data_IF_517510388247
#
_entry.id   IF_517510388247
#
_cell.length_a   1.000
_cell.length_b   1.000
_cell.length_c   1.000
_cell.angle_alpha   90.00
_cell.angle_beta   90.00
_cell.angle_gamma   90.00
#
_symmetry.space_group_name_H-M   'P 1'
#
loop_
_entity.id
_entity.type
_entity.pdbx_description
1 polymer ?
#
# COMPACT_ATOMS: atom_id res chain seq x y z
N UNK A 1 -0.70 3.78 -12.93
CA UNK A 1 0.06 4.34 -12.46
C UNK A 1 1.28 3.72 -12.45
N UNK A 2 2.76 3.75 -11.81
CA UNK A 2 3.46 3.79 -11.11
C UNK A 2 3.76 3.70 -9.55
N UNK A 3 3.38 4.66 -9.02
CA UNK A 3 2.90 4.90 -7.44
C UNK A 3 2.09 3.73 -6.78
N UNK A 4 2.92 3.15 -5.94
CA UNK A 4 1.14 2.33 -4.96
C UNK A 4 0.86 3.25 -4.13
N UNK A 5 0.90 4.55 -3.94
CA UNK A 5 0.54 5.59 -2.59
C UNK A 5 -0.61 5.87 -3.51
N UNK A 6 -1.04 6.25 -4.61
CA UNK A 6 -2.32 6.06 -5.03
C UNK A 6 -3.17 5.21 -5.21
N UNK A 7 -3.10 3.58 -5.13
CA UNK A 7 -3.74 2.37 -5.05
C UNK A 7 -3.81 2.14 -3.79
N UNK A 8 -4.84 2.43 -3.27
CA UNK A 8 -5.72 2.50 -2.17
C UNK A 8 -5.92 0.70 -1.52
N UNK A 9 -6.23 -0.25 -2.56
CA UNK A 9 -6.49 -1.77 -2.57
C UNK A 9 -5.05 -2.57 -2.27
N UNK A 10 -3.78 -1.86 -3.32
CA UNK A 10 -2.48 -2.38 -3.58
C UNK A 10 -1.93 -1.66 -2.04
N UNK A 11 -1.93 -0.82 -1.60
CA UNK A 11 -1.24 -1.09 -0.37
C UNK A 11 -1.35 -1.35 0.76
N UNK A 12 -2.94 -1.65 0.85
CA UNK A 12 -3.73 -2.41 1.65
C UNK A 12 -2.56 -4.36 1.79
N UNK A 13 -2.98 -4.86 0.57
CA UNK A 13 -2.05 -5.63 0.74
C UNK A 13 -0.88 -6.37 0.30
N UNK A 14 -0.08 -4.68 0.14
CA UNK A 14 1.33 -4.82 0.15
C UNK A 14 1.79 -4.67 2.04
N UNK A 15 1.09 -4.53 2.56
CA UNK A 15 0.84 -4.54 4.13
C UNK A 15 0.79 -5.75 4.49
N UNK A 16 0.07 -6.56 4.08
CA UNK A 16 0.08 -7.83 4.40
C UNK A 16 1.22 -9.18 3.40
N UNK A 17 1.44 -8.81 2.58
CA UNK A 17 2.53 -9.11 2.15
C UNK A 17 3.82 -8.85 2.45
N UNK A 18 4.39 -7.18 2.91
CA UNK A 18 5.49 -7.36 4.04
C UNK A 18 5.25 -8.66 5.62
N UNK A 19 4.14 -8.67 6.39
CA UNK A 19 3.87 -9.56 7.05
C UNK A 19 4.46 -10.70 6.98
N UNK A 20 3.55 -11.14 5.90
CA UNK A 20 3.99 -12.47 5.79
C UNK A 20 5.99 -12.34 5.49
N UNK A 21 6.32 -12.03 4.66
CA UNK A 21 7.60 -11.98 4.31
C UNK A 21 8.22 -11.54 6.13
N UNK A 22 7.82 -10.92 7.12
CA UNK A 22 8.58 -11.09 8.52
C UNK A 22 7.96 -12.31 9.18
N UNK A 23 7.08 -12.51 8.87
CA UNK A 23 6.51 -13.81 9.73
C UNK A 23 7.15 -14.88 9.02
N UNK A 24 7.64 -15.08 8.16
CA UNK A 24 8.10 -16.21 7.40
C UNK A 24 9.62 -16.17 7.93
N UNK A 25 10.34 -14.97 7.65
CA UNK A 25 11.68 -15.18 8.23
C UNK A 25 12.03 -15.53 9.89
N UNK A 26 11.09 -15.23 10.80
CA UNK A 26 10.87 -15.29 12.04
C UNK A 26 10.90 -16.87 11.88
N UNK A 27 9.20 -18.03 11.14
CA UNK A 27 9.73 -19.31 11.17
C UNK A 27 10.40 -19.99 10.85
N UNK A 28 11.23 -18.99 9.64
CA UNK A 28 12.21 -19.61 9.47
C UNK A 28 13.81 -20.25 10.08
N UNK A 29 13.33 -19.46 11.21
CA UNK A 29 14.42 -19.58 12.71
C UNK A 29 14.02 -20.46 13.52
N UNK A 30 12.58 -20.94 13.04
CA UNK A 30 12.66 -21.95 14.60
C UNK A 30 12.73 -23.62 13.80
N UNK A 31 12.92 -24.34 14.90
CA UNK A 31 12.48 -25.85 14.49
C UNK A 31 11.28 -25.93 13.82
N UNK A 32 11.22 -27.32 12.73
CA UNK A 32 10.37 -27.50 12.06
C UNK A 32 9.40 -28.14 12.45
N UNK A 33 8.79 -28.03 13.66
CA UNK A 33 7.94 -29.12 14.64
C UNK A 33 6.62 -28.08 15.27
N UNK A 34 5.48 -29.06 15.23
CA UNK A 34 4.44 -28.39 16.03
C UNK A 34 3.93 -27.11 15.06
N UNK A 35 2.96 -26.32 15.63
CA UNK A 35 2.28 -25.29 14.86
C UNK A 35 2.83 -24.38 13.71
N UNK A 36 4.50 -24.02 14.07
CA UNK A 36 5.36 -23.48 13.52
C UNK A 36 5.06 -24.22 11.81
N UNK A 37 5.26 -25.31 11.48
CA UNK A 37 5.07 -26.22 10.11
C UNK A 37 3.99 -25.15 9.40
N UNK A 38 2.99 -25.77 10.10
CA UNK A 38 1.66 -25.04 9.46
C UNK A 38 1.42 -23.63 9.20
N UNK A 39 2.06 -22.87 10.15
CA UNK A 39 1.83 -20.98 9.86
C UNK A 39 2.68 -21.06 8.51
N UNK A 40 4.15 -21.36 8.57
CA UNK A 40 5.19 -21.54 7.71
C UNK A 40 4.46 -21.88 6.17
N UNK A 41 3.66 -22.67 6.18
CA UNK A 41 3.00 -23.56 5.11
C UNK A 41 2.07 -22.39 4.54
N UNK A 42 1.26 -21.70 5.32
CA UNK A 42 -0.30 -20.92 5.00
C UNK A 42 0.75 -19.16 4.87
N UNK A 43 1.61 -19.13 5.24
CA UNK A 43 1.90 -17.95 4.86
C UNK A 43 3.22 -17.85 3.36
N UNK A 44 3.65 -19.15 3.32
CA UNK A 44 4.14 -19.41 1.82
C UNK A 44 3.45 -19.65 0.63
N UNK A 45 1.63 -19.84 1.03
CA UNK A 45 0.87 -20.16 0.35
C UNK A 45 0.39 -18.65 -0.25
N UNK A 46 0.40 -17.85 0.97
CA UNK A 46 -0.21 -16.45 0.81
C UNK A 46 1.15 -15.64 0.14
N UNK A 47 2.08 -16.11 0.38
CA UNK A 47 3.74 -15.35 -0.35
C UNK A 47 3.05 -15.18 -2.05
N UNK A 48 3.30 -16.83 -2.45
CA UNK A 48 2.75 -17.31 -4.01
C UNK A 48 1.63 -16.59 -4.33
N UNK A 49 0.41 -17.13 -3.75
CA UNK A 49 -0.76 -15.95 -3.84
C UNK A 49 -0.55 -14.36 -4.10
N UNK A 50 0.05 -13.61 -3.24
CA UNK A 50 0.08 -12.23 -3.72
C UNK A 50 0.86 -12.11 -4.86
N UNK A 51 2.57 -12.53 -5.68
CA UNK A 51 2.78 -12.35 -6.19
C UNK A 51 2.58 -12.66 -7.86
N UNK A 52 1.47 -14.17 -8.02
CA UNK A 52 0.82 -14.79 -8.89
C UNK A 52 -0.50 -14.14 -9.14
N UNK A 53 -1.59 -13.93 -8.13
CA UNK A 53 -2.39 -13.46 -8.26
C UNK A 53 -2.78 -12.22 -8.07
N UNK A 54 -2.66 -11.73 -6.44
CA UNK A 54 -3.19 -10.65 -6.25
C UNK A 54 -2.72 -8.69 -7.00
N UNK A 55 -1.17 -9.20 -7.24
CA UNK A 55 -0.94 -8.30 -8.17
C UNK A 55 -1.06 -8.50 -9.38
N UNK A 56 -1.53 -9.12 -10.30
CA UNK A 56 -1.95 -8.89 -11.59
C UNK A 56 -3.72 -8.28 -11.18
N UNK A 57 -4.07 -9.37 -10.25
CA UNK A 57 -5.52 -8.61 -10.42
C UNK A 57 -6.36 -7.82 -9.94
N UNK A 58 -5.39 -6.87 -8.45
CA UNK A 58 -5.51 -5.44 -8.36
C UNK A 58 -4.76 -4.44 -9.62
N UNK A 59 -4.41 -5.09 -10.60
CA UNK A 59 -3.34 -4.42 -12.06
C UNK A 59 -4.78 -3.82 -12.84
N UNK A 60 -5.92 -5.03 -13.04
CA UNK A 60 -7.19 -5.42 -13.64
C UNK A 60 -8.02 -4.38 -13.04
N UNK A 61 -8.61 -4.77 -11.50
CA UNK A 61 -9.28 -4.08 -10.56
C UNK A 61 -9.72 -3.05 -10.09
N UNK A 62 -7.98 -2.20 -10.11
CA UNK A 62 -8.20 -1.25 -8.99
C UNK A 62 -8.31 -0.04 -10.12
N UNK A 63 -9.20 0.81 -9.60
CA UNK A 63 -9.29 2.38 -10.22
C UNK A 63 -8.31 3.00 -9.57
N UNK A 64 -7.42 4.04 -9.95
CA UNK A 64 -5.82 4.55 -9.54
C UNK A 64 -6.55 6.10 -9.18
N UNK A 65 -6.12 6.58 -7.66
CA UNK A 65 -6.58 7.68 -7.28
C UNK A 65 -5.67 9.22 -8.34
N UNK A 66 -6.61 9.92 -8.59
CA UNK A 66 -6.19 10.64 -9.40
C UNK A 66 -4.41 11.49 -9.09
N UNK A 67 -3.38 11.38 -10.34
CA UNK A 67 -2.26 12.23 -9.70
C UNK A 67 -2.09 13.07 -10.02
N UNK A 68 -0.99 13.73 -9.24
CA UNK A 68 -0.88 15.49 -9.74
C UNK A 68 -0.18 15.36 -10.68
N UNK A 69 -0.76 17.00 -11.45
CA UNK A 69 0.61 17.26 -12.81
C UNK A 69 1.83 17.05 -13.04
N UNK A 70 1.59 17.69 -11.70
CA UNK A 70 3.42 18.01 -11.50
C UNK A 70 4.19 17.63 -9.78
N UNK A 71 5.29 17.07 -9.74
CA UNK A 71 5.45 17.14 -8.38
C UNK A 71 5.57 18.30 -7.51
N UNK A 72 6.08 19.77 -8.28
CA UNK A 72 5.46 20.89 -7.89
C UNK A 72 4.53 21.11 -6.99
N UNK A 73 3.14 20.40 -7.76
CA UNK A 73 1.96 20.65 -7.14
C UNK A 73 1.75 19.91 -6.06
N UNK A 74 2.29 18.38 -6.34
CA UNK A 74 2.24 17.65 -5.08
C UNK A 74 2.95 18.21 -3.52
N UNK A 75 3.71 19.19 -3.89
CA UNK A 75 4.72 19.44 -2.69
C UNK A 75 4.17 20.47 -2.11
N UNK A 76 4.13 21.13 -3.08
CA UNK A 76 3.33 22.54 -2.59
C UNK A 76 1.72 22.56 -1.66
N UNK A 77 1.24 21.46 -2.90
CA UNK A 77 -0.38 20.89 -1.98
C UNK A 77 -0.14 20.61 -0.23
N UNK A 78 0.70 19.65 -0.56
CA UNK A 78 1.46 19.43 0.93
C UNK A 78 1.88 20.75 1.99
N UNK A 79 2.15 21.86 1.66
CA UNK A 79 2.29 22.86 2.63
C UNK A 79 1.65 24.04 2.41
N UNK A 80 0.15 23.92 2.07
CA UNK A 80 -0.83 24.86 2.15
C UNK A 80 -1.10 24.89 3.52
N UNK A 81 -1.03 25.80 4.40
CA UNK A 81 -1.91 26.27 5.31
C UNK A 81 -3.51 25.88 5.41
N UNK A 82 -4.28 25.44 5.74
CA UNK A 82 -6.23 25.84 5.56
C UNK A 82 -6.27 26.93 5.78
N UNK A 83 -6.02 28.27 4.65
CA UNK A 83 -6.76 29.29 4.86
C UNK A 83 -8.35 28.92 4.83
N UNK A 84 -8.85 29.74 6.11
CA UNK A 84 -10.11 30.17 5.91
C UNK A 84 -10.96 30.87 4.52
N UNK A 85 -11.56 29.87 4.04
CA UNK A 85 -12.77 30.33 2.72
C UNK A 85 -13.43 31.19 3.34
N UNK A 86 -13.55 32.10 2.46
CA UNK A 86 -14.43 33.48 2.67
C UNK A 86 -14.27 34.49 3.83
N UNK A 87 -13.38 35.81 3.06
CA UNK A 87 -14.52 37.02 3.05
C UNK A 87 -13.93 37.87 1.83
N UNK A 88 -14.67 38.25 1.03
CA UNK A 88 -14.46 39.24 -0.62
C UNK A 88 -13.59 40.37 0.66
N UNK A 89 -12.41 40.77 -0.13
CA UNK A 89 -11.15 41.83 -0.17
C UNK A 89 -12.92 42.78 -0.55
N UNK A 90 -12.94 43.83 0.07
CA UNK A 90 -13.16 44.71 -0.29
C UNK A 90 -12.35 45.96 -0.43
N UNK A 91 -12.78 46.17 -2.18
CA UNK A 91 -12.02 47.03 -2.71
C UNK A 91 -11.99 48.80 -1.87
N UNK A 92 -11.48 49.36 -1.24
CA UNK A 92 -11.31 50.57 -0.96
C UNK A 92 -10.36 51.38 -1.70
#
# INVERSE_FOLDING_TARGET
VRSGTYRPLYKIFFWFFVAACVGLGYLGSKPPEGSYVTFSRILTFYYFLHLLVIVPLLGLLETPKPLPSSISDDVLAKKKPVLPEGKPVLAE
#
